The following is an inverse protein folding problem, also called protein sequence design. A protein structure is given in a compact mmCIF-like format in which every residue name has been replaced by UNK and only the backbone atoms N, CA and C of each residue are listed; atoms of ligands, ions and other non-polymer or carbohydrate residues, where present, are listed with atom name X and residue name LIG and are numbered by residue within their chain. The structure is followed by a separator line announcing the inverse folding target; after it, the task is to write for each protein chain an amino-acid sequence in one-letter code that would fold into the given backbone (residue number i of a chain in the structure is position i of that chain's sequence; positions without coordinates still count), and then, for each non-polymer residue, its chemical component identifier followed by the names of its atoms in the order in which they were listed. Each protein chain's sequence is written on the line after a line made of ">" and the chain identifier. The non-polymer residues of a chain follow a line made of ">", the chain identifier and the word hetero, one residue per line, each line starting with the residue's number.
data_IF_092080703873
#
_entry.id   IF_092080703873
#
_cell.length_a   1.000
_cell.length_b   1.000
_cell.length_c   1.000
_cell.angle_alpha   90.00
_cell.angle_beta   90.00
_cell.angle_gamma   90.00
#
_symmetry.space_group_name_H-M   'P 1'
#
loop_
_entity.id
_entity.type
_entity.pdbx_description
1 polymer ?
#
# COMPACT_ATOMS: atom_id res chain seq x y z
N UNK A 1 -13.86 -5.33 5.72
CA UNK A 1 -14.17 -3.55 5.37
C UNK A 1 -13.18 -3.54 5.28
N UNK A 2 -13.26 -2.45 3.37
CA UNK A 2 -11.96 -2.14 3.08
C UNK A 2 -12.43 -0.67 3.72
N UNK A 3 -11.20 -0.46 4.08
CA UNK A 3 -10.50 1.33 4.24
C UNK A 3 -10.14 1.83 3.16
N UNK A 4 -10.66 2.03 2.42
CA UNK A 4 -10.16 2.64 1.04
C UNK A 4 -10.14 4.22 1.52
N UNK A 5 -8.77 4.84 1.81
CA UNK A 5 -8.23 6.51 2.30
C UNK A 5 -8.47 6.94 0.57
N UNK A 6 -9.30 7.93 0.17
CA UNK A 6 -9.54 8.25 -1.04
C UNK A 6 -9.10 9.98 -0.77
N UNK A 7 -7.82 10.59 -1.20
CA UNK A 7 -7.32 12.07 -0.93
C UNK A 7 -7.81 12.75 -1.69
N UNK A 8 -8.13 13.67 -1.89
CA UNK A 8 -8.59 14.84 -2.72
C UNK A 8 -7.76 16.24 -2.28
N UNK A 9 -7.64 17.34 -3.21
CA UNK A 9 -6.05 18.16 -3.21
C UNK A 9 -6.95 19.28 -4.13
N UNK A 10 -8.29 19.64 -4.04
CA UNK A 10 -8.47 21.41 -4.25
C UNK A 10 -9.61 21.28 -3.78
N UNK A 11 -9.41 22.97 -3.07
CA UNK A 11 -11.15 23.62 -2.21
C UNK A 11 -12.12 24.07 -3.67
N UNK A 12 -12.11 23.95 -4.64
CA UNK A 12 -12.76 24.43 -5.73
C UNK A 12 -13.73 23.72 -6.46
N UNK A 13 -14.72 23.85 -6.48
CA UNK A 13 -15.97 22.66 -7.29
C UNK A 13 -15.61 23.30 -8.62
N UNK A 14 -15.05 22.18 -9.56
CA UNK A 14 -14.81 21.62 -10.47
C UNK A 14 -15.82 20.61 -11.15
N UNK A 15 -16.78 21.17 -12.16
CA UNK A 15 -18.10 20.36 -12.92
C UNK A 15 -17.16 19.93 -14.05
N UNK A 16 -16.53 18.52 -13.80
CA UNK A 16 -15.89 17.98 -14.79
C UNK A 16 -14.76 16.72 -14.03
N UNK A 17 -15.57 15.80 -13.14
CA UNK A 17 -14.92 14.90 -12.17
C UNK A 17 -14.48 14.04 -14.24
N UNK A 18 -12.76 13.61 -13.57
CA UNK A 18 -12.59 12.66 -14.33
C UNK A 18 -11.39 11.79 -13.73
N UNK A 19 -11.03 10.56 -12.93
CA UNK A 19 -10.61 9.86 -12.07
C UNK A 19 -9.42 9.59 -12.15
N UNK A 20 -8.63 10.29 -12.09
CA UNK A 20 -7.31 9.77 -12.97
C UNK A 20 -5.97 10.53 -11.90
N UNK A 21 -6.08 10.52 -10.62
CA UNK A 21 -5.39 11.13 -10.19
C UNK A 21 -5.51 10.12 -8.54
N UNK A 22 -6.04 9.09 -8.32
CA UNK A 22 -5.76 7.80 -7.48
C UNK A 22 -4.50 7.44 -7.15
N UNK A 23 -3.91 7.42 -6.20
CA UNK A 23 -2.81 6.56 -5.80
C UNK A 23 -3.10 5.53 -4.54
N UNK A 24 -2.80 4.43 -4.75
CA UNK A 24 -2.92 3.47 -3.72
C UNK A 24 -1.64 2.75 -3.83
N UNK A 25 -0.60 2.23 -2.76
CA UNK A 25 -0.12 1.10 -2.03
C UNK A 25 -0.17 0.43 -1.21
N UNK A 26 0.07 -0.59 -1.22
CA UNK A 26 -0.16 -1.67 -0.49
C UNK A 26 1.15 -2.34 0.07
N UNK A 27 1.11 -2.36 1.85
CA UNK A 27 2.29 -2.50 2.74
C UNK A 27 2.24 -3.70 3.67
N UNK A 28 3.25 -4.17 3.62
CA UNK A 28 3.03 -5.92 4.17
C UNK A 28 3.54 -5.53 5.35
N UNK A 29 3.52 -4.48 6.18
CA UNK A 29 3.60 -4.55 7.69
C UNK A 29 1.90 -3.64 7.92
N UNK A 30 1.37 -3.96 9.24
CA UNK A 30 0.24 -3.45 9.72
C UNK A 30 1.41 -2.24 10.33
N UNK A 31 0.04 -1.15 9.94
CA UNK A 31 0.56 0.24 10.98
C UNK A 31 -0.66 0.62 11.21
N UNK A 32 -0.56 0.74 13.32
CA UNK A 32 -1.98 1.60 13.96
C UNK A 32 -2.27 2.69 12.92
N UNK A 33 -3.42 3.00 13.30
CA UNK A 33 -4.36 3.80 12.32
C UNK A 33 -3.31 5.38 12.01
N UNK A 34 -2.43 6.10 12.84
CA UNK A 34 -1.73 7.04 13.30
C UNK A 34 -0.55 6.87 12.38
N UNK A 35 -0.40 6.02 12.32
CA UNK A 35 0.69 5.64 11.71
C UNK A 35 0.93 5.32 9.92
N UNK A 36 -0.50 5.11 9.87
CA UNK A 36 -1.00 4.88 8.41
C UNK A 36 -0.94 5.52 8.18
N UNK A 37 -2.08 6.45 8.74
CA UNK A 37 -2.02 8.23 8.33
C UNK A 37 -0.86 9.26 7.78
N UNK A 38 -0.19 9.04 8.40
CA UNK A 38 1.43 9.51 8.89
C UNK A 38 1.70 8.91 7.20
N UNK A 39 1.70 7.88 6.85
CA UNK A 39 2.45 6.84 5.96
C UNK A 39 1.80 7.60 4.57
N UNK A 40 0.82 7.23 5.27
CA UNK A 40 -0.46 7.76 3.78
C UNK A 40 0.02 9.27 3.18
N UNK A 41 0.22 10.24 3.93
CA UNK A 41 0.56 11.54 4.02
C UNK A 41 1.91 11.52 3.31
N UNK A 42 2.73 10.82 4.56
CA UNK A 42 4.10 11.42 3.25
C UNK A 42 3.91 10.86 2.25
N UNK A 43 3.37 9.40 1.48
CA UNK A 43 3.35 9.25 0.08
C UNK A 43 2.59 10.26 -0.68
N UNK A 44 1.35 10.86 -0.23
CA UNK A 44 0.87 11.85 -1.15
C UNK A 44 2.06 13.23 -1.08
N UNK A 45 2.54 13.45 -0.15
CA UNK A 45 3.87 14.52 -0.42
C UNK A 45 4.87 13.93 -1.29
N UNK A 46 5.51 13.10 -1.48
CA UNK A 46 6.29 12.22 -2.24
C UNK A 46 5.35 12.62 -3.55
N UNK A 47 4.38 12.00 -3.98
CA UNK A 47 3.99 11.72 -5.26
C UNK A 47 3.74 13.62 -5.86
N UNK A 48 3.07 14.06 -4.89
CA UNK A 48 3.35 15.85 -5.04
C UNK A 48 4.46 16.39 -5.18
N UNK A 49 5.75 16.03 -4.89
CA UNK A 49 6.77 16.81 -4.74
C UNK A 49 8.06 16.24 -5.36
N UNK A 50 7.69 14.71 -5.44
CA UNK A 50 9.05 14.04 -6.41
C UNK A 50 9.37 14.00 -7.44
N UNK A 51 8.23 15.39 -7.91
CA UNK A 51 8.73 15.91 -9.67
C UNK A 51 8.87 17.30 -9.50
N UNK A 52 9.67 17.92 -8.05
CA UNK A 52 10.34 18.93 -8.04
C UNK A 52 11.35 18.88 -8.48
N UNK A 53 11.62 19.25 -9.95
CA UNK A 53 12.57 19.39 -10.34
C UNK A 53 13.23 21.06 -10.38
N UNK A 54 14.61 21.59 -9.83
CA UNK A 54 15.52 22.79 -9.59
C UNK A 54 16.22 22.79 -10.74
N UNK A 55 16.33 24.24 -11.42
CA UNK A 55 17.62 25.04 -12.56
C UNK A 55 18.21 25.93 -11.54
N UNK A 56 19.11 26.40 -11.27
CA UNK A 56 19.76 27.16 -10.82
C UNK A 56 21.27 27.47 -11.44
N UNK A 57 21.71 28.60 -11.14
CA UNK A 57 23.66 28.91 -11.57
C UNK A 57 23.96 29.37 -10.39
N UNK A 58 25.36 28.86 -10.69
CA UNK A 58 26.16 29.42 -9.41
C UNK A 58 27.98 29.15 -10.18
N UNK A 59 28.14 30.54 -9.61
CA UNK A 59 29.91 30.84 -9.85
C UNK A 59 30.54 29.60 -9.26
N UNK A 60 30.16 29.19 -8.24
CA UNK A 60 30.83 28.37 -7.49
C UNK A 60 30.43 26.87 -8.10
N UNK A 61 31.72 25.70 -7.57
CA UNK A 61 31.56 24.74 -8.76
C UNK A 61 30.65 23.66 -7.27
N UNK A 62 29.89 23.15 -7.61
CA UNK A 62 29.43 22.19 -6.51
C UNK A 62 29.44 20.69 -7.50
N UNK A 63 29.77 19.81 -6.44
CA UNK A 63 29.49 18.56 -6.78
C UNK A 63 27.91 17.99 -7.25
N UNK A 64 27.80 17.11 -8.22
CA UNK A 64 26.54 16.00 -8.00
C UNK A 64 26.40 15.09 -6.81
N UNK A 65 25.50 15.27 -6.44
CA UNK A 65 25.06 14.85 -4.76
C UNK A 65 25.04 15.73 -3.97
N UNK A 66 25.44 16.78 -4.23
CA UNK A 66 25.93 18.02 -2.74
C UNK A 66 24.34 18.64 -2.38
N UNK A 67 23.57 18.31 -1.34
CA UNK A 67 22.88 19.18 -0.95
C UNK A 67 22.81 20.77 -0.82
N UNK A 68 22.00 21.33 -1.28
CA UNK A 68 21.77 22.73 -1.48
C UNK A 68 20.62 23.61 -0.94
N UNK A 69 20.61 24.16 -0.31
CA UNK A 69 19.71 25.42 -0.04
C UNK A 69 19.02 26.66 -1.32
N UNK A 70 18.27 26.56 -1.49
CA UNK A 70 17.71 27.14 -2.73
C UNK A 70 17.09 28.38 -1.99
N UNK A 71 17.56 29.43 -2.06
CA UNK A 71 16.84 31.39 -1.14
C UNK A 71 16.69 31.72 -1.97
N UNK A 72 15.63 32.52 -2.77
CA UNK A 72 15.14 33.84 -3.21
C UNK A 72 14.11 34.43 -2.97
N UNK A 73 14.58 35.25 -2.02
CA UNK A 73 14.08 36.47 -1.41
C UNK A 73 13.62 37.49 -1.90
N UNK A 74 13.91 37.80 -3.35
CA UNK A 74 13.73 39.31 -4.19
C UNK A 74 12.18 38.97 -4.70
N UNK A 75 12.20 37.74 -5.42
CA UNK A 75 10.86 37.29 -6.25
C UNK A 75 10.36 36.50 -6.10
N UNK A 76 10.49 35.22 -5.42
CA UNK A 76 9.79 33.88 -5.58
C UNK A 76 9.63 33.72 -3.69
N UNK A 77 10.15 34.38 -2.83
CA UNK A 77 9.44 33.87 -1.49
C UNK A 77 10.34 32.01 -1.21
N UNK A 78 11.08 31.53 -2.47
CA UNK A 78 11.67 30.45 -2.59
C UNK A 78 12.71 30.31 -1.30
N UNK A 79 12.22 28.92 -0.67
CA UNK A 79 13.20 28.20 0.32
C UNK A 79 13.04 26.62 0.39
N UNK A 80 13.99 26.36 0.07
CA UNK A 80 14.20 24.97 -0.07
C UNK A 80 15.31 24.26 -0.50
N UNK A 81 15.50 23.29 0.56
CA UNK A 81 16.78 22.33 0.04
C UNK A 81 16.27 21.39 -1.12
N UNK A 82 17.73 21.13 -2.13
CA UNK A 82 17.60 20.06 -2.88
C UNK A 82 18.37 19.84 -2.99
N UNK A 83 18.78 17.97 -3.90
CA UNK A 83 19.82 17.32 -4.14
C UNK A 83 20.73 17.79 -5.44
N UNK A 84 22.05 18.14 -5.76
CA UNK A 84 22.55 18.56 -7.46
C UNK A 84 21.89 16.77 -8.05
N UNK A 85 21.78 17.05 -9.24
CA UNK A 85 21.47 16.15 -9.79
C UNK A 85 22.11 15.50 -10.97
N UNK A 86 22.23 17.08 -11.85
CA UNK A 86 23.24 17.09 -13.03
C UNK A 86 24.01 18.54 -13.01
N UNK A 87 25.07 18.54 -13.45
CA UNK A 87 26.15 19.28 -13.74
C UNK A 87 26.70 19.97 -14.89
N UNK A 88 25.90 21.15 -15.88
CA UNK A 88 26.88 21.54 -16.86
C UNK A 88 27.59 22.60 -17.07
N UNK A 89 28.61 22.71 -17.30
CA UNK A 89 29.53 23.71 -17.78
C UNK A 89 29.73 24.03 -19.58
N UNK A 90 29.49 25.37 -19.65
CA UNK A 90 30.58 25.24 -21.70
C UNK A 90 31.32 26.53 -21.33
N UNK A 91 32.40 26.74 -21.97
CA UNK A 91 33.22 28.04 -22.61
C UNK A 91 32.15 29.29 -22.46
N UNK A 92 31.21 29.28 -23.02
CA UNK A 92 30.43 30.19 -23.61
C UNK A 92 29.62 31.02 -21.57
N UNK A 93 29.65 30.23 -21.18
CA UNK A 93 29.16 30.80 -19.55
C UNK A 93 30.24 30.20 -18.65
N UNK A 94 30.85 31.67 -17.78
CA UNK A 94 31.30 32.03 -16.39
C UNK A 94 30.83 31.05 -15.08
N UNK A 95 29.46 30.42 -15.66
CA UNK A 95 29.06 29.72 -14.32
C UNK A 95 28.73 28.94 -14.82
N UNK A 96 28.24 27.50 -13.52
CA UNK A 96 27.72 26.42 -14.05
C UNK A 96 26.06 26.32 -13.36
N UNK A 97 25.39 25.50 -14.58
CA UNK A 97 23.82 25.10 -14.62
C UNK A 97 24.04 24.09 -13.87
N UNK A 98 22.86 23.73 -13.04
CA UNK A 98 22.76 22.76 -12.12
C UNK A 98 21.28 22.38 -12.50
N UNK A 99 20.98 21.13 -12.23
CA UNK A 99 19.90 20.57 -12.23
C UNK A 99 19.67 19.64 -11.15
N UNK A 100 18.67 19.58 -10.57
CA UNK A 100 18.09 19.11 -8.74
C UNK A 100 16.87 19.29 -8.30
N UNK A 101 16.66 18.13 -7.15
CA UNK A 101 15.94 17.30 -6.93
C UNK A 101 15.26 18.07 -5.96
N UNK A 102 13.89 18.79 -5.27
CA UNK A 102 13.41 19.27 -4.30
C UNK A 102 13.77 17.82 -2.94
N UNK A 103 14.03 18.02 -1.87
CA UNK A 103 14.35 17.08 -0.98
C UNK A 103 13.64 18.01 0.37
N UNK A 104 13.01 19.21 0.59
CA UNK A 104 12.59 20.07 1.86
C UNK A 104 11.23 20.44 1.41
N UNK A 105 10.78 19.80 0.05
CA UNK A 105 9.46 20.45 -0.11
C UNK A 105 8.16 19.18 0.71
N UNK A 106 8.56 18.33 1.37
CA UNK A 106 8.14 17.74 2.29
C UNK A 106 8.11 18.04 4.17
N UNK A 107 6.80 18.89 4.50
CA UNK A 107 6.76 19.26 5.58
C UNK A 107 5.96 17.99 6.25
N UNK A 108 6.93 17.14 6.91
CA UNK A 108 6.45 15.53 8.00
C UNK A 108 6.35 16.05 8.94
N UNK A 109 5.71 17.78 9.61
CA UNK A 109 5.15 18.08 10.57
C UNK A 109 3.54 18.54 10.70
N UNK A 110 3.07 18.82 8.84
CA UNK A 110 2.09 18.88 8.51
C UNK A 110 1.33 18.36 8.87
N UNK A 111 -0.14 18.72 9.42
CA UNK A 111 -1.16 17.89 10.15
C UNK A 111 -2.34 18.36 8.96
N UNK A 112 -2.25 16.78 8.40
CA UNK A 112 -3.15 16.41 7.67
C UNK A 112 -4.85 16.38 7.73
N UNK A 113 -5.38 16.72 7.13
CA UNK A 113 -7.10 17.45 6.83
C UNK A 113 -7.70 15.70 6.67
N UNK A 114 -8.58 14.91 7.73
CA UNK A 114 -9.71 14.01 7.17
C UNK A 114 -10.59 14.66 6.32
N UNK A 115 -10.96 14.62 5.23
CA UNK A 115 -11.90 14.27 4.56
C UNK A 115 -12.87 13.10 3.29
N UNK A 116 -13.66 12.72 5.00
CA UNK A 116 -14.36 11.63 4.51
C UNK A 116 -15.31 11.89 2.94
N UNK A 117 -15.01 11.57 2.52
CA UNK A 117 -16.01 11.98 0.97
C UNK A 117 -17.33 11.28 1.67
N UNK A 118 -18.53 12.34 1.65
CA UNK A 118 -19.90 11.36 1.83
C UNK A 118 -20.09 10.37 1.31
N UNK A 119 -20.94 9.41 1.84
CA UNK A 119 -21.39 8.12 1.42
C UNK A 119 -22.18 8.72 -0.08
N UNK A 120 -21.42 7.58 -1.06
CA UNK A 120 -21.43 7.27 -2.43
C UNK A 120 -22.78 6.30 -2.43
N UNK A 121 -24.30 7.44 -2.85
CA UNK A 121 -25.46 7.20 -2.91
C UNK A 121 -25.71 6.18 -3.83
N UNK A 122 -25.69 5.07 -3.47
CA UNK A 122 -26.08 3.66 -3.78
C UNK A 122 -24.93 2.42 -3.64
N UNK A 123 -23.50 2.63 -2.88
CA UNK A 123 -23.09 1.72 -1.84
C UNK A 123 -23.77 0.62 -1.81
N UNK A 124 -24.17 -0.65 -2.57
CA UNK A 124 -24.82 -1.47 -1.58
C UNK A 124 -24.31 -2.05 -0.91
N UNK A 125 -23.90 -1.99 0.82
CA UNK A 125 -23.10 -2.41 1.69
C UNK A 125 -24.13 -2.95 2.78
N UNK A 126 -23.87 -4.61 2.62
CA UNK A 126 -24.97 -4.82 3.46
C UNK A 126 -24.86 -4.64 5.07
N UNK A 127 -25.61 -4.56 5.75
CA UNK A 127 -25.99 -4.17 7.24
C UNK A 127 -24.45 -4.63 8.40
N UNK A 128 -24.20 -3.50 8.54
CA UNK A 128 -22.84 -3.44 9.41
C UNK A 128 -23.02 -4.32 10.52
N UNK A 129 -21.89 -5.41 10.64
CA UNK A 129 -22.52 -6.13 11.98
C UNK A 129 -22.62 -5.77 13.00
N UNK A 130 -22.53 -6.50 13.76
CA UNK A 130 -23.00 -5.47 15.26
C UNK A 130 -21.22 -5.19 15.99
N UNK A 131 -21.18 -3.83 16.46
CA UNK A 131 -19.56 -3.64 16.91
C UNK A 131 -19.39 -4.93 17.93
N UNK A 132 -17.95 -5.14 17.87
CA UNK A 132 -17.25 -6.39 18.44
C UNK A 132 -16.76 -5.35 19.72
N UNK A 133 -17.29 -6.42 21.08
CA UNK A 133 -17.81 -5.99 21.88
C UNK A 133 -16.64 -5.26 23.11
N UNK A 134 -15.23 -5.60 22.46
CA UNK A 134 -14.16 -5.74 23.35
C UNK A 134 -12.99 -5.09 22.58
N UNK A 135 -13.03 -4.21 21.84
CA UNK A 135 -11.97 -3.10 21.10
C UNK A 135 -11.02 -4.32 20.45
N UNK A 136 -11.08 -5.78 20.31
CA UNK A 136 -10.52 -6.81 19.22
C UNK A 136 -10.46 -6.61 18.06
N UNK A 137 -9.25 -5.97 17.34
CA UNK A 137 -9.15 -6.08 16.13
C UNK A 137 -8.59 -7.44 15.25
N UNK A 138 -9.27 -8.23 14.16
CA UNK A 138 -8.72 -9.49 13.57
C UNK A 138 -8.04 -8.80 12.34
N UNK A 139 -6.82 -9.24 12.37
CA UNK A 139 -6.58 -8.98 10.83
C UNK A 139 -5.60 -10.42 10.45
N UNK A 140 -6.17 -10.78 9.27
CA UNK A 140 -5.76 -12.23 8.77
C UNK A 140 -4.72 -11.66 6.82
N UNK A 141 -3.36 -12.56 7.19
CA UNK A 141 -2.65 -12.54 5.61
C UNK A 141 -2.53 -14.19 5.47
N UNK A 142 -2.19 -13.95 4.13
CA UNK A 142 -1.62 -15.63 3.55
C UNK A 142 -0.13 -15.22 3.07
N UNK A 143 0.52 -15.72 3.63
CA UNK A 143 1.85 -16.12 3.03
C UNK A 143 2.67 -17.22 2.26
N UNK A 144 2.93 -16.90 1.43
CA UNK A 144 3.71 -18.09 0.06
C UNK A 144 4.83 -18.20 0.49
N UNK A 145 5.81 -19.17 0.16
CA UNK A 145 6.66 -19.53 0.40
C UNK A 145 7.81 -19.10 -0.93
N UNK A 146 7.02 -19.17 -2.03
CA UNK A 146 7.37 -18.85 -2.92
C UNK A 146 6.68 -17.35 -3.80
N UNK A 147 7.24 -16.56 -3.11
CA UNK A 147 5.87 -15.17 -3.50
C UNK A 147 4.82 -15.52 -4.37
N UNK A 148 4.07 -14.57 -4.87
CA UNK A 148 2.63 -14.34 -4.79
C UNK A 148 2.21 -14.51 -6.52
N UNK A 149 2.97 -14.88 -7.03
CA UNK A 149 2.76 -15.20 -8.90
C UNK A 149 3.46 -16.15 -9.03
N UNK A 150 2.97 -17.08 -9.27
CA UNK A 150 3.56 -18.31 -9.89
C UNK A 150 3.73 -18.07 -11.56
N UNK A 151 5.23 -18.72 -12.16
CA UNK A 151 5.24 -19.19 -13.58
C UNK A 151 4.82 -20.27 -13.32
N UNK A 152 4.04 -21.07 -14.88
CA UNK A 152 3.98 -22.44 -14.99
C UNK A 152 5.33 -23.19 -14.73
N UNK A 153 5.27 -24.29 -14.76
CA UNK A 153 5.88 -25.44 -14.03
C UNK A 153 7.05 -25.10 -12.67
N UNK A 154 6.74 -23.95 -11.95
CA UNK A 154 7.19 -23.13 -10.88
C UNK A 154 6.38 -22.73 -10.15
N UNK A 155 5.11 -23.96 -9.82
CA UNK A 155 3.75 -23.31 -8.30
C UNK A 155 4.01 -24.94 -6.90
N UNK A 156 5.56 -24.88 -7.08
CA UNK A 156 5.48 -25.53 -5.67
C UNK A 156 5.55 -24.57 -4.65
N UNK A 157 4.29 -24.63 -3.86
CA UNK A 157 4.70 -22.85 -2.62
C UNK A 157 3.81 -23.56 -1.68
N UNK A 158 3.92 -23.40 -0.60
CA UNK A 158 3.31 -23.35 0.81
C UNK A 158 2.66 -22.17 1.14
N UNK A 159 1.17 -21.90 1.11
CA UNK A 159 0.59 -21.28 1.64
C UNK A 159 0.18 -20.83 3.04
N UNK A 160 0.84 -20.37 3.95
CA UNK A 160 0.35 -20.20 5.17
C UNK A 160 -0.49 -19.24 6.08
N UNK A 161 -1.39 -19.10 6.28
CA UNK A 161 -2.77 -18.19 6.86
C UNK A 161 -1.99 -17.85 8.26
N UNK A 162 -2.03 -16.59 8.34
CA UNK A 162 -1.28 -15.57 9.75
C UNK A 162 -2.82 -15.01 10.30
N UNK A 163 -2.83 -15.35 11.58
CA UNK A 163 -4.33 -14.73 12.53
C UNK A 163 -3.81 -13.56 13.14
N UNK A 164 -3.96 -12.10 13.30
CA UNK A 164 -3.54 -11.37 14.13
C UNK A 164 -4.89 -10.55 15.09
N UNK A 165 -4.31 -11.11 16.40
CA UNK A 165 -5.81 -10.59 17.38
C UNK A 165 -4.83 -8.83 17.80
N UNK A 166 -5.06 -8.03 17.37
CA UNK A 166 -4.51 -6.30 17.43
C UNK A 166 -3.35 -6.71 16.73
N UNK A 167 -2.04 -6.56 17.54
CA UNK A 167 -0.54 -6.74 16.84
C UNK A 167 -0.17 -7.74 17.40
N UNK A 168 -0.72 -8.93 18.16
CA UNK A 168 -0.14 -10.11 18.22
C UNK A 168 -0.59 -11.31 17.34
N UNK A 169 0.30 -12.10 16.99
CA UNK A 169 -0.06 -13.38 16.19
C UNK A 169 -0.63 -14.42 16.81
N UNK A 170 -2.06 -14.81 16.80
CA UNK A 170 -2.75 -16.35 17.68
C UNK A 170 -2.73 -17.10 16.63
N UNK A 171 -2.63 -16.95 15.36
CA UNK A 171 -2.25 -18.34 14.44
C UNK A 171 -1.86 -19.81 15.46
N UNK A 172 -1.13 -19.72 15.84
CA UNK A 172 -0.85 -21.16 16.84
C UNK A 172 -2.27 -21.47 17.57
N UNK A 173 -2.45 -20.28 18.46
CA UNK A 173 -3.57 -20.72 19.25
C UNK A 173 -4.83 -21.32 18.92
N UNK A 174 -5.35 -20.89 17.15
CA UNK A 174 -6.24 -21.21 17.13
C UNK A 174 -6.24 -22.31 16.78
N UNK A 175 -7.22 -23.23 16.85
CA UNK A 175 -7.63 -24.95 16.82
C UNK A 175 -7.72 -24.90 14.60
N UNK A 176 -7.19 -25.66 14.52
CA UNK A 176 -7.01 -25.69 12.94
C UNK A 176 -8.36 -26.07 12.08
N UNK A 177 -9.33 -26.74 12.64
CA UNK A 177 -10.58 -26.74 12.15
C UNK A 177 -11.55 -25.77 11.89
N UNK A 178 -10.90 -24.61 12.34
CA UNK A 178 -11.46 -23.30 12.05
C UNK A 178 -11.14 -22.95 10.43
N UNK A 179 -10.46 -23.60 9.94
CA UNK A 179 -9.58 -22.97 9.31
C UNK A 179 -9.70 -23.65 7.59
N UNK A 180 -10.51 -22.89 6.58
CA UNK A 180 -11.24 -23.50 5.17
C UNK A 180 -10.11 -22.75 4.32
N UNK A 181 -9.66 -23.54 3.75
CA UNK A 181 -9.29 -23.14 2.28
C UNK A 181 -9.86 -22.71 1.36
N UNK A 182 -10.09 -22.39 -0.08
CA UNK A 182 -10.75 -22.30 -0.54
C UNK A 182 -9.83 -21.89 -2.29
N UNK A 183 -10.47 -23.06 -3.42
CA UNK A 183 -9.89 -22.19 -4.75
C UNK A 183 -10.93 -21.56 -5.74
N UNK A 184 -10.51 -20.71 -6.59
CA UNK A 184 -11.12 -20.27 -7.65
C UNK A 184 -9.94 -20.09 -8.88
N UNK A 185 -10.75 -20.89 -9.67
CA UNK A 185 -10.39 -21.10 -11.38
C UNK A 185 -10.92 -21.07 -11.97
N UNK A 186 -11.25 -21.52 -13.74
CA UNK A 186 -12.39 -21.82 -14.65
C UNK A 186 -13.20 -22.49 -14.48
N UNK A 187 -13.02 -23.96 -13.51
CA UNK A 187 -13.42 -24.92 -13.44
C UNK A 187 -13.94 -24.81 -11.96
N UNK A 188 -15.60 -24.40 -11.56
CA UNK A 188 -16.09 -24.35 -10.83
C UNK A 188 -16.68 -25.55 -10.00
N UNK A 189 -16.96 -26.75 -10.83
CA UNK A 189 -16.73 -28.02 -10.50
C UNK A 189 -15.63 -28.70 -9.67
N UNK A 190 -14.24 -28.37 -10.35
CA UNK A 190 -13.24 -29.22 -9.74
C UNK A 190 -12.94 -27.96 -8.27
N UNK A 191 -13.31 -26.62 -8.66
CA UNK A 191 -13.16 -25.82 -7.23
C UNK A 191 -13.88 -26.36 -6.12
N UNK A 192 -14.89 -27.02 -6.41
CA UNK A 192 -15.95 -27.18 -5.46
C UNK A 192 -15.53 -28.72 -4.80
N UNK A 193 -15.11 -29.50 -5.41
CA UNK A 193 -14.41 -30.73 -5.13
C UNK A 193 -13.09 -30.79 -4.02
N UNK A 194 -12.13 -29.48 -4.35
CA UNK A 194 -11.20 -28.88 -3.84
C UNK A 194 -11.53 -28.36 -2.77
N UNK A 195 -12.59 -27.47 -2.70
CA UNK A 195 -12.88 -26.77 -1.37
C UNK A 195 -13.49 -27.89 -0.08
N UNK A 196 -13.84 -29.13 -0.43
CA UNK A 196 -14.49 -30.08 0.08
C UNK A 196 -13.24 -31.34 0.68
N UNK A 197 -11.86 -31.20 0.33
CA UNK A 197 -11.03 -32.30 -0.08
C UNK A 197 -10.07 -31.84 1.75
N UNK A 198 -9.71 -32.93 2.16
CA UNK A 198 -8.94 -32.99 3.50
C UNK A 198 -7.89 -32.34 3.16
N UNK A 199 -7.42 -31.98 2.22
CA UNK A 199 -6.48 -31.02 1.77
C UNK A 199 -7.00 -29.16 1.78
N UNK A 200 -8.09 -29.15 2.06
CA UNK A 200 -8.57 -27.88 1.97
C UNK A 200 -9.19 -27.39 3.52
N UNK A 201 -9.23 -28.27 4.44
CA UNK A 201 -10.61 -28.11 5.48
C UNK A 201 -9.62 -28.61 6.49
N UNK A 202 -9.35 -28.14 7.78
CA UNK A 202 -8.47 -28.37 8.75
C UNK A 202 -7.00 -28.02 9.06
N UNK A 203 -6.44 -26.93 8.11
CA UNK A 203 -5.32 -26.94 7.78
C UNK A 203 -4.81 -25.08 7.75
N UNK A 204 -3.60 -24.76 8.95
CA UNK A 204 -3.05 -23.39 9.09
C UNK A 204 -2.37 -23.25 7.80
N UNK A 205 -1.92 -24.12 7.10
CA UNK A 205 -0.99 -24.34 5.84
C UNK A 205 -1.48 -25.30 4.79
N UNK A 206 -1.36 -24.89 3.19
CA UNK A 206 -1.79 -25.62 2.23
C UNK A 206 -0.32 -25.64 1.41
N UNK A 207 -0.19 -26.64 0.96
CA UNK A 207 0.96 -27.15 0.09
C UNK A 207 0.11 -27.23 -1.81
N UNK A 208 0.18 -25.97 -2.23
CA UNK A 208 -0.11 -25.89 -3.78
C UNK A 208 0.78 -26.66 -4.81
N UNK A 209 0.79 -27.34 -5.45
CA UNK A 209 1.13 -27.95 -6.64
C UNK A 209 0.45 -27.10 -8.03
N UNK A 210 1.64 -27.78 -9.06
CA UNK A 210 0.80 -27.86 -10.49
C UNK A 210 -0.43 -27.98 -10.62
N UNK A 211 -0.79 -29.51 -10.40
CA UNK A 211 -1.80 -29.85 -10.46
C UNK A 211 -3.13 -29.10 -9.55
N UNK A 212 -3.04 -28.54 -8.51
CA UNK A 212 -3.96 -27.47 -8.00
C UNK A 212 -3.96 -26.03 -8.60
N UNK A 213 -3.07 -25.99 -9.69
CA UNK A 213 -3.37 -24.74 -11.00
C UNK A 213 -3.70 -24.93 -12.06
N UNK A 214 -5.02 -24.85 -12.19
CA UNK A 214 -5.26 -25.22 -13.81
C UNK A 214 -5.87 -23.82 -14.54
N UNK A 215 -5.06 -23.35 -15.09
CA UNK A 215 -4.85 -21.85 -15.51
C UNK A 215 -4.83 -20.97 -14.77
N UNK A 216 -5.37 -19.96 -14.76
CA UNK A 216 -5.57 -18.59 -14.01
C UNK A 216 -6.14 -19.37 -12.45
N UNK A 217 -5.74 -19.34 -11.35
CA UNK A 217 -6.20 -19.92 -9.87
C UNK A 217 -5.89 -18.78 -8.98
N UNK A 218 -6.86 -18.89 -8.22
CA UNK A 218 -6.68 -17.99 -6.63
C UNK A 218 -7.06 -18.76 -5.53
N UNK A 219 -6.23 -18.63 -4.62
CA UNK A 219 -6.49 -19.88 -3.74
C UNK A 219 -6.98 -18.50 -2.29
N UNK A 220 -7.66 -18.53 -1.41
CA UNK A 220 -7.88 -17.70 -0.36
C UNK A 220 -8.66 -18.93 0.86
N UNK A 221 -8.20 -17.90 1.87
CA UNK A 221 -8.68 -18.92 3.31
C UNK A 221 -9.86 -18.15 4.45
N UNK A 222 -10.14 -18.86 4.78
CA UNK A 222 -12.04 -18.35 5.26
C UNK A 222 -11.53 -18.73 6.94
N UNK A 223 -11.34 -18.23 7.70
CA UNK A 223 -11.23 -18.11 9.21
C UNK A 223 -12.90 -18.27 10.13
N UNK A 224 -12.99 -19.17 11.13
CA UNK A 224 -13.95 -18.69 12.01
C UNK A 224 -13.62 -18.35 12.73
N UNK A 225 -13.74 -17.75 13.38
CA UNK A 225 -13.96 -17.11 14.75
C UNK A 225 -15.14 -17.04 15.76
N UNK A 226 -15.79 -17.49 15.22
CA UNK A 226 -17.60 -17.49 16.23
C UNK A 226 -17.34 -18.35 17.87
N UNK A 227 -17.56 -17.73 18.59
CA UNK A 227 -17.09 -17.93 20.28
C UNK A 227 -15.36 -18.08 20.23
N UNK A 228 -14.70 -17.90 20.02
CA UNK A 228 -13.04 -17.51 20.18
C UNK A 228 -13.53 -16.20 21.30
N UNK A 229 -13.04 -16.41 22.73
CA UNK A 229 -12.86 -15.33 23.41
C UNK A 229 -11.27 -15.16 24.24
N UNK A 230 -10.87 -14.40 23.74
CA UNK A 230 -9.49 -14.26 24.08
C UNK A 230 -9.10 -13.84 25.77
#
# INVERSE_FOLDING_TARGET
>A
MRDTNIVRTVDSIYEGENSDNLLSEELLFVHERTLAQAHANLLGQFHRHAGSQYTFFSAVDLNCGTLVRLIDDAFSGLNVSVLVTARTFTDESAVYRYEAVGISAFDLSAPAYLEVLDRGKNDTVGSPGPPGVDGSSYTVSIQSSNGSIFRPEQVDTILTFHVFQNTTEITEELDASRFRWKRLSADPIDDGRWKTSSKAIAHKSVEIKNADCVGRTVFFCEIDLTGYEA
#
